data_IF_449613672873
#
_entry.id   IF_449613672873
#
_cell.length_a   1.000
_cell.length_b   1.000
_cell.length_c   1.000
_cell.angle_alpha   90.00
_cell.angle_beta   90.00
_cell.angle_gamma   90.00
#
_symmetry.space_group_name_H-M   'P 1'
#
loop_
_entity.id
_entity.type
_entity.pdbx_description
1 polymer ?
#
# COMPACT_ATOMS: atom_id res chain seq x y z
N UNK A 1 1.79 -50.10 -4.89
CA UNK A 1 0.61 -50.40 -4.77
C UNK A 1 -0.41 -49.83 -5.46
N UNK A 2 -0.74 -50.14 -7.18
CA UNK A 2 -2.05 -49.17 -7.27
C UNK A 2 -3.28 -49.42 -6.91
N UNK A 3 -3.77 -48.87 -6.56
CA UNK A 3 -5.56 -49.39 -6.01
C UNK A 3 -6.26 -49.19 -7.38
N UNK A 4 -6.62 -49.84 -8.16
CA UNK A 4 -7.72 -49.88 -8.89
C UNK A 4 -8.21 -51.48 -9.30
N UNK A 5 -9.29 -51.34 -8.52
CA UNK A 5 -10.41 -52.10 -9.34
C UNK A 5 -11.96 -52.26 -9.51
N UNK A 6 -13.02 -51.43 -9.88
CA UNK A 6 -14.38 -51.88 -10.34
C UNK A 6 -15.18 -52.59 -8.84
N UNK A 7 -15.96 -51.52 -8.10
CA UNK A 7 -17.36 -51.08 -8.01
C UNK A 7 -17.70 -49.67 -7.48
N UNK A 8 -18.99 -49.25 -8.07
CA UNK A 8 -19.06 -48.06 -7.73
C UNK A 8 -19.57 -47.51 -6.12
N UNK A 9 -17.79 -46.85 -5.61
CA UNK A 9 -17.91 -46.42 -4.38
C UNK A 9 -17.66 -44.50 -5.33
N UNK A 10 -18.59 -43.92 -4.61
CA UNK A 10 -18.57 -42.43 -5.09
C UNK A 10 -16.97 -41.61 -4.87
N UNK A 11 -16.22 -41.95 -4.42
CA UNK A 11 -15.06 -41.66 -3.87
C UNK A 11 -13.63 -42.45 -4.35
N UNK A 12 -12.60 -42.58 -4.76
CA UNK A 12 -11.74 -43.49 -5.01
C UNK A 12 -10.83 -43.78 -3.73
N UNK A 13 -10.87 -42.75 -2.87
CA UNK A 13 -10.15 -42.58 -1.35
C UNK A 13 -11.57 -42.11 -0.58
N UNK A 14 -11.55 -42.53 0.62
CA UNK A 14 -12.43 -41.81 1.53
C UNK A 14 -12.18 -41.95 3.15
N UNK A 15 -12.11 -41.13 3.64
CA UNK A 15 -10.93 -41.16 5.30
C UNK A 15 -12.33 -40.37 6.34
N UNK A 16 -12.55 -40.41 7.55
CA UNK A 16 -13.56 -39.98 8.18
C UNK A 16 -13.45 -40.60 9.79
N UNK A 17 -13.18 -39.69 10.52
CA UNK A 17 -12.22 -39.59 11.63
C UNK A 17 -12.92 -38.99 12.95
N UNK A 18 -13.19 -39.48 14.57
CA UNK A 18 -13.75 -38.71 15.38
C UNK A 18 -12.63 -38.46 16.78
N UNK A 19 -11.62 -39.34 16.78
CA UNK A 19 -10.42 -38.81 17.22
C UNK A 19 -9.19 -39.84 16.93
N UNK A 20 -7.59 -39.95 17.66
CA UNK A 20 -6.81 -39.30 17.95
C UNK A 20 -5.76 -38.15 16.77
N UNK A 21 -6.30 -37.10 16.20
CA UNK A 21 -5.36 -36.27 15.34
C UNK A 21 -4.69 -36.64 14.50
N UNK A 22 -4.92 -35.82 13.24
CA UNK A 22 -4.63 -36.18 11.70
C UNK A 22 -5.97 -37.30 11.02
N UNK A 23 -6.79 -36.61 10.35
CA UNK A 23 -7.19 -37.40 9.50
C UNK A 23 -6.29 -38.02 8.10
N UNK A 24 -5.72 -37.02 7.67
CA UNK A 24 -4.58 -38.12 6.78
C UNK A 24 -3.02 -37.20 7.22
N UNK A 25 -1.75 -37.81 7.15
CA UNK A 25 -0.47 -37.16 7.52
C UNK A 25 -0.13 -37.91 6.25
N UNK A 26 0.38 -37.00 5.70
CA UNK A 26 1.43 -37.44 4.41
C UNK A 26 2.78 -36.22 4.57
N UNK A 27 4.23 -37.09 4.97
CA UNK A 27 5.23 -36.85 4.63
C UNK A 27 6.08 -37.00 3.52
N UNK A 28 6.78 -35.82 3.55
CA UNK A 28 8.08 -36.50 2.61
C UNK A 28 9.12 -36.09 3.28
N UNK A 29 10.34 -36.41 3.15
CA UNK A 29 11.76 -36.47 3.25
C UNK A 29 12.32 -36.52 2.36
N UNK A 30 13.04 -35.75 1.72
CA UNK A 30 14.02 -35.84 0.51
C UNK A 30 15.41 -35.09 1.02
N UNK A 31 16.06 -35.63 0.37
CA UNK A 31 17.28 -35.08 0.67
C UNK A 31 18.02 -33.83 -0.04
N UNK A 32 18.03 -33.86 -0.80
CA UNK A 32 17.88 -32.51 -2.73
C UNK A 32 17.11 -33.01 -3.03
N UNK A 33 16.89 -31.40 -3.77
CA UNK A 33 16.01 -30.79 -4.98
C UNK A 33 14.34 -30.79 -4.38
N UNK A 34 13.70 -30.89 -5.28
CA UNK A 34 12.34 -30.63 -5.20
C UNK A 34 11.32 -31.90 -4.42
N UNK A 35 11.06 -32.03 -3.25
CA UNK A 35 9.76 -32.63 -2.62
C UNK A 35 8.24 -32.18 -2.68
N UNK A 36 7.65 -32.94 -3.20
CA UNK A 36 6.00 -32.61 -2.87
C UNK A 36 5.63 -33.68 -1.73
N UNK A 37 4.97 -33.58 -0.86
CA UNK A 37 4.34 -34.27 0.21
C UNK A 37 3.02 -34.03 -0.58
N UNK A 38 2.51 -33.42 -1.43
CA UNK A 38 1.54 -33.75 -1.73
C UNK A 38 1.55 -32.82 -3.38
N UNK A 39 1.29 -33.31 -4.37
CA UNK A 39 0.65 -32.80 -5.72
C UNK A 39 -0.50 -32.80 -6.32
N UNK A 40 -1.28 -32.14 -5.91
CA UNK A 40 -3.16 -32.17 -6.71
C UNK A 40 -2.97 -31.37 -7.71
N UNK A 41 -3.19 -32.77 -8.91
CA UNK A 41 -3.88 -31.90 -10.35
C UNK A 41 -5.12 -32.15 -11.07
N UNK A 42 -6.12 -31.46 -11.07
CA UNK A 42 -7.51 -31.30 -11.57
C UNK A 42 -7.02 -30.36 -12.88
N UNK A 43 -7.69 -31.70 -13.70
CA UNK A 43 -7.29 -30.86 -15.63
C UNK A 43 -8.50 -31.61 -16.49
N UNK A 44 -8.86 -31.30 -17.75
CA UNK A 44 -9.93 -31.41 -18.48
C UNK A 44 -10.71 -30.17 -18.48
N UNK A 45 -11.31 -30.45 -19.43
CA UNK A 45 -12.46 -29.15 -20.29
C UNK A 45 -13.76 -29.36 -19.37
N UNK A 46 -13.38 -29.74 -17.91
CA UNK A 46 -15.17 -29.51 -17.03
C UNK A 46 -15.31 -28.00 -16.65
N UNK A 47 -16.38 -27.32 -17.10
CA UNK A 47 -17.03 -25.72 -16.65
C UNK A 47 -15.71 -25.10 -15.46
N UNK A 48 -15.81 -25.96 -14.73
CA UNK A 48 -14.91 -25.84 -13.28
C UNK A 48 -13.84 -26.64 -12.71
N UNK A 49 -13.17 -26.44 -12.84
CA UNK A 49 -11.62 -27.09 -12.17
C UNK A 49 -11.23 -26.93 -10.77
N UNK A 50 -11.23 -27.62 -9.88
CA UNK A 50 -10.91 -27.37 -8.15
C UNK A 50 -9.94 -28.58 -7.84
N UNK A 51 -9.06 -27.70 -7.72
CA UNK A 51 -7.68 -28.32 -7.36
C UNK A 51 -7.68 -29.16 -6.17
N UNK A 52 -7.96 -28.28 -5.35
CA UNK A 52 -7.88 -28.45 -3.64
C UNK A 52 -9.07 -27.37 -3.12
N UNK A 53 -10.27 -27.73 -2.45
CA UNK A 53 -11.44 -27.78 -1.44
C UNK A 53 -11.21 -28.20 -0.35
N UNK A 54 -11.04 -27.14 0.56
CA UNK A 54 -10.80 -26.91 1.82
C UNK A 54 -11.50 -26.02 2.83
N UNK A 55 -12.36 -26.68 3.82
CA UNK A 55 -12.94 -25.90 5.15
C UNK A 55 -12.65 -26.80 6.34
N UNK A 56 -13.08 -25.55 7.29
CA UNK A 56 -12.99 -26.31 8.29
C UNK A 56 -14.42 -24.99 8.92
N UNK A 57 -15.21 -26.33 9.74
CA UNK A 57 -16.35 -25.07 10.48
C UNK A 57 -16.80 -26.35 11.75
N UNK A 58 -17.71 -25.35 12.53
CA UNK A 58 -18.19 -25.80 14.08
C UNK A 58 -17.22 -25.65 15.07
N UNK A 59 -15.92 -25.47 15.27
CA UNK A 59 -14.57 -25.15 16.33
C UNK A 59 -14.62 -23.88 16.37
N UNK A 60 -14.16 -23.25 17.95
CA UNK A 60 -14.07 -22.07 18.19
C UNK A 60 -13.09 -21.44 17.02
N UNK A 61 -12.32 -22.38 16.56
CA UNK A 61 -11.03 -21.51 15.69
C UNK A 61 -10.99 -22.39 14.66
N UNK A 62 -11.43 -21.95 13.08
CA UNK A 62 -11.53 -22.52 12.53
C UNK A 62 -10.73 -22.49 11.04
N UNK A 63 -9.44 -23.47 10.93
CA UNK A 63 -8.53 -22.56 9.66
C UNK A 63 -8.39 -23.63 8.15
N UNK A 64 -9.09 -22.84 7.31
CA UNK A 64 -9.11 -24.03 6.03
C UNK A 64 -7.75 -24.41 5.80
N UNK A 65 -6.56 -23.81 6.30
CA UNK A 65 -5.36 -23.82 5.90
C UNK A 65 -3.76 -22.98 7.13
N UNK A 66 -3.01 -23.76 7.83
CA UNK A 66 -1.92 -23.38 8.16
C UNK A 66 -0.99 -23.51 7.50
N UNK A 67 -0.20 -22.09 6.90
CA UNK A 67 1.07 -21.81 6.42
C UNK A 67 2.42 -21.68 7.34
N UNK A 68 2.81 -22.72 8.22
CA UNK A 68 3.52 -21.81 9.44
C UNK A 68 4.88 -21.72 9.30
N UNK A 69 5.85 -22.39 8.03
CA UNK A 69 6.71 -21.88 7.67
C UNK A 69 7.11 -21.48 6.34
N UNK A 70 6.03 -21.71 5.60
CA UNK A 70 6.53 -21.80 3.87
C UNK A 70 5.52 -20.50 3.46
N UNK A 71 6.21 -20.02 2.07
CA UNK A 71 5.76 -18.75 1.45
C UNK A 71 4.91 -19.24 0.90
N UNK A 72 3.29 -18.49 0.45
CA UNK A 72 2.25 -19.10 -0.53
C UNK A 72 2.29 -17.71 -1.64
N UNK A 73 2.93 -18.40 -2.76
CA UNK A 73 2.82 -17.91 -4.49
C UNK A 73 1.60 -18.23 -4.93
N UNK A 74 0.87 -17.21 -5.76
CA UNK A 74 -0.42 -17.27 -6.08
C UNK A 74 -0.03 -16.78 -7.79
N UNK A 75 0.00 -17.84 -8.86
CA UNK A 75 0.54 -17.86 -10.10
C UNK A 75 1.98 -17.34 -9.81
N UNK A 76 2.90 -17.61 -8.80
CA UNK A 76 4.49 -17.56 -8.86
C UNK A 76 4.99 -18.58 -8.08
N UNK A 77 5.95 -19.60 -8.31
CA UNK A 77 6.51 -20.35 -7.76
C UNK A 77 7.50 -20.62 -6.74
N UNK A 78 8.16 -19.12 -7.16
CA UNK A 78 9.27 -19.02 -6.40
C UNK A 78 8.89 -17.84 -5.62
N UNK A 79 8.18 -17.76 -4.60
CA UNK A 79 8.16 -16.61 -3.90
C UNK A 79 8.79 -15.63 -3.29
N UNK A 80 9.16 -14.83 -3.15
CA UNK A 80 10.34 -14.19 -1.86
C UNK A 80 9.72 -14.05 -0.87
N UNK A 81 8.21 -13.08 -0.86
CA UNK A 81 7.38 -13.22 0.27
C UNK A 81 6.51 -14.03 1.19
N UNK A 82 6.51 -13.64 1.53
CA UNK A 82 5.30 -14.83 2.69
C UNK A 82 4.02 -14.91 1.56
N UNK A 83 3.62 -13.80 1.54
CA UNK A 83 2.38 -14.01 0.25
C UNK A 83 2.62 -13.18 -1.16
N UNK A 84 3.16 -13.87 -2.12
CA UNK A 84 2.93 -13.04 -3.03
C UNK A 84 1.81 -13.21 -4.44
N UNK A 85 1.29 -12.57 -4.76
CA UNK A 85 0.42 -12.90 -6.11
C UNK A 85 0.82 -12.47 -7.50
N UNK A 86 1.04 -12.99 -8.24
CA UNK A 86 1.33 -11.89 -9.58
C UNK A 86 -0.53 -11.61 -10.23
N UNK A 87 -0.82 -10.90 -9.72
CA UNK A 87 -2.12 -10.20 -10.09
C UNK A 87 -2.99 -9.41 -9.54
N UNK A 88 -4.35 -9.47 -9.30
CA UNK A 88 -4.30 -8.24 -8.31
C UNK A 88 -5.11 -9.60 -7.22
N UNK A 89 -4.85 -8.56 -5.80
CA UNK A 89 -5.73 -9.09 -4.74
C UNK A 89 -6.63 -7.43 -4.49
N UNK A 90 -7.94 -8.50 -4.27
CA UNK A 90 -9.38 -7.96 -4.05
C UNK A 90 -9.74 -7.74 -2.70
N UNK A 91 -9.30 -7.13 -1.46
CA UNK A 91 -10.22 -7.13 -0.07
C UNK A 91 -11.19 -6.27 0.27
N UNK A 92 -12.17 -6.90 1.34
CA UNK A 92 -12.68 -5.33 1.42
C UNK A 92 -12.05 -4.31 2.77
N UNK A 93 -10.84 -4.96 3.45
CA UNK A 93 -9.83 -4.02 4.17
C UNK A 93 -8.44 -4.63 4.41
N UNK A 94 -7.25 -4.03 4.35
CA UNK A 94 -6.09 -4.54 4.64
C UNK A 94 -5.65 -3.48 5.99
N UNK A 95 -5.84 -4.37 6.65
CA UNK A 95 -5.27 -3.58 8.13
C UNK A 95 -3.73 -4.24 8.53
N UNK A 96 -3.31 -2.43 8.58
CA UNK A 96 -1.66 -2.83 8.99
C UNK A 96 -1.26 -2.60 10.27
N UNK A 97 -0.67 -3.57 11.01
CA UNK A 97 -0.15 -3.36 12.52
C UNK A 97 0.45 -1.85 13.13
N UNK A 98 0.26 -1.18 13.72
CA UNK A 98 0.64 0.11 13.87
C UNK A 98 1.10 0.51 15.48
N UNK A 99 1.09 -0.43 16.67
CA UNK A 99 1.01 0.37 17.52
C UNK A 99 2.10 0.34 18.14
N UNK A 100 1.95 1.51 19.05
CA UNK A 100 3.17 2.53 19.70
C UNK A 100 4.47 1.41 19.92
N UNK A 101 4.00 0.18 21.09
CA UNK A 101 4.62 -0.93 21.71
C UNK A 101 5.64 -1.38 20.64
N UNK A 102 5.04 -1.70 19.27
CA UNK A 102 5.92 -2.21 18.11
C UNK A 102 6.80 -1.69 17.66
N UNK A 103 7.35 -0.02 17.76
CA UNK A 103 7.92 0.84 17.26
C UNK A 103 9.08 0.75 18.00
N UNK A 104 10.36 1.66 17.79
CA UNK A 104 11.26 2.62 18.52
C UNK A 104 11.98 3.63 17.79
N UNK A 105 12.26 4.80 18.20
CA UNK A 105 12.91 5.59 17.74
C UNK A 105 12.03 6.71 16.86
N UNK A 106 10.61 7.17 17.12
CA UNK A 106 10.01 7.59 16.77
C UNK A 106 10.01 9.30 16.43
N UNK A 107 10.26 9.53 15.40
CA UNK A 107 10.37 10.63 14.31
C UNK A 107 9.45 10.62 13.50
N UNK A 108 9.63 12.67 13.56
CA UNK A 108 8.28 13.01 12.73
C UNK A 108 9.17 13.22 11.46
N UNK A 109 8.42 12.80 10.37
CA UNK A 109 8.28 12.10 9.20
C UNK A 109 8.78 13.82 8.36
N UNK A 110 9.55 14.28 7.31
CA UNK A 110 9.17 15.22 6.54
C UNK A 110 8.13 15.59 5.92
N UNK A 111 7.76 16.48 5.51
CA UNK A 111 6.32 16.65 4.68
C UNK A 111 6.60 17.31 3.24
N UNK A 112 5.83 18.41 3.19
CA UNK A 112 6.27 19.28 1.74
C UNK A 112 6.99 18.73 0.61
N UNK A 113 8.27 19.55 1.85
CA UNK A 113 9.62 19.76 1.15
C UNK A 113 10.22 18.15 0.62
N UNK A 114 9.41 16.69 1.15
CA UNK A 114 9.69 15.26 0.56
C UNK A 114 8.64 15.07 -0.71
N UNK A 115 7.28 15.77 -0.30
CA UNK A 115 6.33 15.63 -1.14
C UNK A 115 6.69 16.13 -2.67
N UNK A 116 6.91 17.50 -2.59
CA UNK A 116 7.44 18.20 -3.73
C UNK A 116 9.18 17.68 -4.65
N UNK A 117 9.76 16.22 -4.50
CA UNK A 117 10.34 15.86 -5.15
C UNK A 117 10.10 14.96 -5.38
N UNK A 118 8.93 14.37 -5.37
CA UNK A 118 7.92 12.88 -6.20
C UNK A 118 7.30 13.50 -7.14
N UNK A 119 7.73 12.83 -8.56
CA UNK A 119 6.91 12.99 -9.26
C UNK A 119 5.60 12.19 -9.47
N UNK A 120 4.22 12.41 -9.47
CA UNK A 120 3.07 11.60 -9.86
C UNK A 120 3.36 11.26 -11.36
N UNK A 121 3.28 10.22 -11.75
CA UNK A 121 2.98 9.57 -13.14
C UNK A 121 1.93 8.82 -13.57
N UNK A 122 1.61 8.63 -14.55
CA UNK A 122 0.94 7.57 -15.53
C UNK A 122 1.86 6.32 -15.97
N UNK A 123 1.42 5.21 -16.74
CA UNK A 123 2.08 4.57 -16.99
C UNK A 123 1.26 3.55 -17.78
N UNK A 124 1.83 2.50 -18.61
CA UNK A 124 1.03 1.27 -19.16
C UNK A 124 2.21 -0.11 -18.91
N UNK A 125 1.29 -1.37 -18.74
CA UNK A 125 1.71 -2.15 -18.44
C UNK A 125 2.75 -2.90 -19.11
N UNK A 126 4.21 -3.19 -19.48
CA UNK A 126 4.16 -4.06 -20.60
C UNK A 126 4.09 -5.60 -20.76
N UNK A 127 3.30 -5.81 -19.74
CA UNK A 127 2.25 -7.39 -19.76
C UNK A 127 1.11 -7.14 -21.14
N UNK A 128 0.53 -6.29 -20.55
CA UNK A 128 -1.08 -5.86 -21.19
C UNK A 128 -1.47 -4.69 -21.51
N UNK A 129 -0.71 -3.52 -21.86
CA UNK A 129 -0.71 -2.62 -21.93
C UNK A 129 -2.04 -1.79 -21.12
N UNK A 130 -2.39 -2.25 -19.97
CA UNK A 130 -3.42 -1.60 -19.16
C UNK A 130 -2.66 -0.58 -18.42
N UNK A 131 -3.32 0.79 -18.68
CA UNK A 131 -2.85 2.51 -18.01
C UNK A 131 -2.69 2.32 -16.64
N UNK A 132 -2.37 2.50 -15.93
CA UNK A 132 -2.06 3.07 -14.13
C UNK A 132 -1.38 3.93 -13.74
N UNK A 133 -1.74 4.62 -12.58
CA UNK A 133 -0.95 5.97 -11.79
C UNK A 133 -0.35 5.72 -10.83
N UNK A 134 0.64 6.58 -10.14
CA UNK A 134 1.24 6.61 -9.00
C UNK A 134 2.90 6.69 -9.50
N UNK A 135 3.89 6.58 -8.68
CA UNK A 135 5.18 7.17 -8.30
C UNK A 135 5.92 5.42 -8.99
N UNK A 136 7.39 6.23 -9.44
CA UNK A 136 8.50 5.71 -9.94
C UNK A 136 9.46 5.16 -8.93
N UNK A 137 9.28 3.69 -8.74
CA UNK A 137 10.37 3.42 -7.43
C UNK A 137 11.70 3.79 -7.19
N UNK A 138 12.40 3.95 -8.37
CA UNK A 138 13.61 4.28 -8.21
C UNK A 138 13.57 6.27 -7.68
N UNK A 139 12.74 6.88 -8.36
CA UNK A 139 12.50 8.08 -7.40
C UNK A 139 12.28 8.27 -6.32
N UNK A 140 11.47 7.34 -5.70
CA UNK A 140 10.71 7.43 -4.64
C UNK A 140 12.43 6.62 -3.79
N UNK A 141 13.14 5.79 -4.15
CA UNK A 141 14.39 5.46 -3.77
C UNK A 141 15.10 6.55 -3.07
N UNK A 142 15.37 7.67 -4.59
CA UNK A 142 16.28 8.24 -3.89
C UNK A 142 15.90 9.48 -2.96
N UNK A 143 14.75 9.68 -2.62
CA UNK A 143 14.15 10.81 -1.81
C UNK A 143 13.90 10.01 -0.15
N UNK A 144 13.35 8.39 -0.51
CA UNK A 144 12.75 8.46 0.94
C UNK A 144 13.23 6.36 0.37
N UNK A 145 14.33 6.02 1.03
CA UNK A 145 14.95 4.54 0.33
C UNK A 145 14.43 3.95 1.08
N UNK A 146 13.75 4.07 2.14
CA UNK A 146 12.95 2.60 3.66
C UNK A 146 11.53 2.26 2.79
N UNK A 147 11.08 3.25 1.91
CA UNK A 147 9.78 2.66 1.37
C UNK A 147 9.84 2.13 0.06
N UNK A 148 10.98 2.02 -0.42
CA UNK A 148 10.97 0.79 -1.38
C UNK A 148 11.89 -0.19 -1.01
N UNK A 149 11.33 -1.45 -1.73
CA UNK A 149 11.92 -3.08 -1.44
C UNK A 149 12.42 -3.23 -2.50
N UNK A 150 13.45 -3.99 -3.08
CA UNK A 150 14.13 -4.56 -3.97
C UNK A 150 14.05 -5.91 -3.91
N UNK A 151 13.27 -6.58 -4.99
CA UNK A 151 13.09 -8.30 -5.04
C UNK A 151 14.34 -8.76 -5.60
N UNK A 152 15.33 -9.45 -4.71
CA UNK A 152 16.48 -10.22 -4.53
C UNK A 152 16.95 -11.01 -5.41
N UNK A 153 16.07 -11.89 -6.54
CA UNK A 153 16.24 -12.53 -7.54
C UNK A 153 15.61 -11.73 -9.11
N UNK A 154 14.80 -10.91 -9.19
CA UNK A 154 14.56 -9.99 -10.35
C UNK A 154 14.68 -8.63 -10.46
N UNK A 155 15.21 -8.62 -9.14
CA UNK A 155 16.12 -7.18 -9.03
C UNK A 155 15.16 -5.82 -9.43
N UNK A 156 13.57 -6.23 -9.48
CA UNK A 156 12.60 -5.34 -9.54
C UNK A 156 12.33 -4.38 -7.91
N UNK A 157 12.39 -3.58 -8.30
CA UNK A 157 11.61 -2.49 -7.24
C UNK A 157 10.04 -2.38 -7.19
N UNK A 158 9.75 -2.21 -5.61
CA UNK A 158 8.82 -2.03 -5.64
C UNK A 158 7.84 -0.66 -4.33
N UNK A 159 7.29 -0.43 -4.26
CA UNK A 159 6.97 0.66 -3.04
C UNK A 159 5.92 0.59 -2.24
N UNK A 160 6.17 0.63 -0.99
CA UNK A 160 5.54 0.48 0.27
C UNK A 160 4.69 1.53 0.43
N UNK A 161 3.64 1.71 -0.86
CA UNK A 161 2.39 2.74 -0.91
C UNK A 161 1.80 3.16 0.33
N UNK A 162 1.50 2.21 1.94
CA UNK A 162 1.54 3.03 2.59
C UNK A 162 2.51 4.22 3.62
N UNK A 163 3.89 4.00 3.07
CA UNK A 163 4.86 4.91 3.83
C UNK A 163 4.78 6.35 3.30
N UNK A 164 4.06 6.15 2.40
CA UNK A 164 3.55 7.82 1.54
C UNK A 164 2.96 8.53 2.36
N UNK A 165 1.88 7.98 3.12
CA UNK A 165 0.71 8.16 3.87
C UNK A 165 1.33 10.26 5.05
N UNK A 166 2.31 9.05 5.73
CA UNK A 166 2.73 10.21 7.04
C UNK A 166 3.21 11.46 6.32
N UNK A 167 4.08 11.35 5.46
CA UNK A 167 4.24 12.75 4.39
C UNK A 167 3.54 13.58 3.73
N UNK A 168 2.23 12.90 3.37
CA UNK A 168 1.43 13.28 2.89
C UNK A 168 0.34 14.19 4.23
N UNK A 169 0.26 13.87 5.15
CA UNK A 169 -0.33 14.49 6.69
C UNK A 169 0.63 15.48 6.69
N UNK A 170 1.68 14.81 6.95
CA UNK A 170 2.32 16.53 7.37
C UNK A 170 2.99 17.91 6.31
N UNK A 171 2.79 17.43 5.40
CA UNK A 171 2.25 18.53 3.64
C UNK A 171 1.33 19.14 3.98
N UNK A 172 -0.18 18.26 4.53
CA UNK A 172 -0.84 18.86 4.64
C UNK A 172 -1.13 20.08 5.81
N UNK A 173 -0.47 19.70 7.14
CA UNK A 173 -0.66 20.74 8.09
C UNK A 173 0.78 21.81 7.60
N UNK A 174 1.31 21.84 6.98
CA UNK A 174 2.55 22.66 6.49
C UNK A 174 1.92 23.25 5.48
N UNK A 175 1.28 22.94 4.58
CA UNK A 175 0.00 23.46 3.56
C UNK A 175 -0.73 24.37 4.39
N UNK A 176 -1.29 23.86 5.18
CA UNK A 176 -2.48 24.56 6.10
C UNK A 176 -1.65 26.03 7.19
N UNK A 177 -0.42 25.35 7.75
CA UNK A 177 0.24 26.78 8.30
C UNK A 177 0.74 28.22 7.13
N UNK A 178 0.73 27.76 6.07
CA UNK A 178 1.37 28.63 5.39
C UNK A 178 0.20 29.32 4.75
N UNK A 179 -0.98 28.94 4.47
CA UNK A 179 -2.44 29.71 4.44
C UNK A 179 -3.07 30.39 5.46
N UNK A 180 -2.81 29.90 6.52
CA UNK A 180 -3.07 30.51 7.67
C UNK A 180 -2.10 31.94 7.61
N UNK A 181 -0.65 31.85 8.02
CA UNK A 181 0.37 33.04 7.52
C UNK A 181 0.06 33.80 6.85
N UNK A 182 -0.55 33.46 5.33
CA UNK A 182 -0.63 34.25 4.03
C UNK A 182 -1.82 34.87 4.21
N UNK A 183 -3.60 34.82 5.09
CA UNK A 183 -4.34 35.43 5.25
C UNK A 183 -4.18 36.12 6.59
N UNK A 184 -3.11 36.38 7.30
CA UNK A 184 -2.83 37.10 8.25
C UNK A 184 -2.04 38.79 8.14
N UNK A 185 -1.37 37.95 6.67
CA UNK A 185 -0.58 38.87 6.63
C UNK A 185 -1.15 39.63 4.93
N UNK A 186 -2.19 39.24 5.06
CA UNK A 186 -3.07 40.09 4.11
C UNK A 186 -3.91 40.99 4.58
N UNK A 187 -4.19 40.37 5.56
CA UNK A 187 -5.12 41.01 6.13
C UNK A 187 -3.95 42.60 6.98
N UNK A 188 -3.08 42.51 7.65
CA UNK A 188 -1.82 43.37 7.86
C UNK A 188 -1.62 44.41 6.85
N UNK A 189 -1.38 43.71 5.88
CA UNK A 189 -1.18 44.60 4.96
C UNK A 189 -2.30 45.37 3.74
N UNK A 190 -3.93 44.86 4.31
CA UNK A 190 -5.06 45.22 4.05
C UNK A 190 -5.20 46.51 5.01
N UNK A 191 -4.78 46.17 6.28
CA UNK A 191 -4.86 47.71 7.07
C UNK A 191 -4.04 48.59 7.14
N UNK A 192 -3.11 48.67 6.43
CA UNK A 192 -1.58 49.25 6.36
C UNK A 192 -1.80 49.85 5.33
N UNK A 193 -2.39 49.47 4.07
CA UNK A 193 -3.25 50.12 2.75
C UNK A 193 -4.35 51.37 3.19
N UNK A 194 -5.07 50.62 4.36
CA UNK A 194 -5.88 51.65 4.47
C UNK A 194 -5.86 52.98 5.21
N UNK A 195 -4.82 52.76 6.31
CA UNK A 195 -4.15 54.21 6.93
C UNK A 195 -3.24 54.75 5.79
N UNK A 196 -2.47 54.41 4.98
CA UNK A 196 -2.18 55.22 3.66
C UNK A 196 -2.77 55.65 2.78
N UNK A 197 -4.23 55.14 2.77
CA UNK A 197 -4.59 55.86 1.96
C UNK A 197 -5.86 57.33 2.44
N UNK A 198 -5.74 57.17 4.18
CA UNK A 198 -6.58 58.01 4.55
C UNK A 198 -5.12 59.46 4.98
N UNK A 199 -3.90 58.70 5.04
CA UNK A 199 -2.81 59.95 4.96
C UNK A 199 -2.81 60.54 4.00
N UNK A 200 -2.58 60.29 3.14
CA UNK A 200 -2.34 60.68 1.62
C UNK A 200 -3.79 61.27 0.98
N UNK A 201 -5.13 60.76 1.39
CA UNK A 201 -5.90 61.67 1.62
C UNK A 201 -6.20 63.33 2.12
N UNK A 202 -5.53 63.36 3.17
CA UNK A 202 -5.18 64.19 4.26
C UNK A 202 -3.99 65.54 4.15
N UNK A 203 -2.88 64.58 3.25
CA UNK A 203 -1.74 65.32 2.82
C UNK A 203 -2.21 66.11 1.63
N UNK A 204 -3.20 65.33 0.81
CA UNK A 204 -3.58 66.31 -0.28
C UNK A 204 -4.52 66.86 -0.02
N UNK A 205 -5.39 66.94 0.97
CA UNK A 205 -6.23 68.43 1.01
C UNK A 205 -5.15 69.35 1.72
N UNK A 206 -4.64 69.16 2.91
CA UNK A 206 -3.94 70.17 2.91
C UNK A 206 -2.64 70.80 2.57
N UNK A 207 -2.40 70.03 1.31
CA UNK A 207 -1.52 70.38 -0.06
C UNK A 207 -2.36 71.82 -0.37
N UNK A 208 -3.86 71.49 -1.28
CA UNK A 208 -4.96 72.30 -1.75
C UNK A 208 -4.99 73.57 -0.80
N UNK A 209 -4.87 73.33 0.27
CA UNK A 209 -5.38 74.75 1.34
C UNK A 209 -3.89 75.64 1.32
N UNK A 210 -2.46 74.90 1.37
CA UNK A 210 -2.04 76.08 1.01
C UNK A 210 -1.59 76.28 -0.38
N UNK A 211 -1.88 75.68 -1.12
CA UNK A 211 -2.18 75.97 -2.68
C UNK A 211 -3.22 77.49 -2.98
N UNK A 212 -3.89 77.26 -1.95
CA UNK A 212 -5.50 78.24 -1.74
C UNK A 212 -4.84 79.45 -1.07
N UNK A 213 -3.95 79.52 0.07
CA UNK A 213 -3.31 80.69 0.89
C UNK A 213 -2.22 81.11 0.06
N UNK A 214 -1.71 80.51 -0.58
CA UNK A 214 -0.53 80.66 -1.42
C UNK A 214 -0.99 81.73 -2.99
N UNK A 215 -2.66 81.83 -3.34
CA UNK A 215 -2.99 82.25 -4.28
C UNK A 215 -2.15 81.34 -5.64
N UNK A 216 -2.25 80.06 -5.34
CA UNK A 216 -1.48 79.29 -6.30
C UNK A 216 -2.98 78.38 -6.89
#
# INVERSE_FOLDING_TARGET
MGVGSVNAVSAKLLVNTTSNANGLLVTNQLATGTGYAGNFVKSGAATTNVGIYSSASGATNNYAAIFDQGSVGIGNTAPSEKLEVTGNVKATSFISTSDIRLKKNVVKTPGLDFVRQLTGVQWQWKSNNQTDAGVIAQEVERVMPFAVVTDAKSGYKAVKYNALIAPLIESTKELYGMCKDNSTRVLELERSVASLKEENAAMKRDLELIKKKLGL
#
